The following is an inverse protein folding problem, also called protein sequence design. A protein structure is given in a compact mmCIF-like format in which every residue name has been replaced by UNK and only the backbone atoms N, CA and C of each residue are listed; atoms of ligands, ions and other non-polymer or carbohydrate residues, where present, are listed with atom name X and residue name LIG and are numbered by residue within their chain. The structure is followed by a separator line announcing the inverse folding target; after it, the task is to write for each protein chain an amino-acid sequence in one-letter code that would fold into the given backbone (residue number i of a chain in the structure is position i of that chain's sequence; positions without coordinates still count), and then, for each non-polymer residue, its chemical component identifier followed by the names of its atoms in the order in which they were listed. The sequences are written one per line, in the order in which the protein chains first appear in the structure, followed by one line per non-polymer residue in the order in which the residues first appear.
data_IF_928058595416
#
_entry.id   IF_928058595416
#
_cell.length_a   1.000
_cell.length_b   1.000
_cell.length_c   1.000
_cell.angle_alpha   90.00
_cell.angle_beta   90.00
_cell.angle_gamma   90.00
#
_symmetry.space_group_name_H-M   'P 1'
#
loop_
_entity.id
_entity.type
_entity.pdbx_description
1 polymer ?
#
# COMPACT_ATOMS: atom_id res chain seq x y z
N UNK A 1 -64.06 39.34 25.85
CA UNK A 1 -63.31 38.98 24.74
C UNK A 1 -61.67 38.61 24.74
N UNK A 2 -61.07 37.90 24.19
CA UNK A 2 -59.74 37.79 23.87
C UNK A 2 -58.76 37.24 24.97
N UNK A 3 -58.67 36.59 25.03
CA UNK A 3 -57.40 35.65 25.72
C UNK A 3 -56.18 36.05 24.96
N UNK A 4 -54.80 36.18 24.87
CA UNK A 4 -53.42 36.35 24.62
C UNK A 4 -52.95 34.98 24.47
N UNK A 5 -52.72 33.91 23.78
CA UNK A 5 -51.67 33.52 23.76
C UNK A 5 -50.63 33.76 23.18
N UNK A 6 -49.65 33.59 23.53
CA UNK A 6 -47.89 34.22 23.19
C UNK A 6 -47.44 32.71 23.06
N UNK A 7 -47.42 32.79 21.66
CA UNK A 7 -46.94 31.42 21.22
C UNK A 7 -44.83 31.26 21.44
N UNK A 8 -44.10 30.18 21.93
CA UNK A 8 -43.56 30.21 22.18
C UNK A 8 -42.85 29.18 21.03
N UNK A 9 -42.12 29.97 20.06
CA UNK A 9 -41.38 28.88 19.01
C UNK A 9 -39.99 28.22 19.58
N UNK A 10 -40.11 27.13 19.70
CA UNK A 10 -38.93 25.81 19.72
C UNK A 10 -38.13 26.09 18.70
N UNK A 11 -37.30 26.41 18.58
CA UNK A 11 -36.27 25.73 17.17
C UNK A 11 -35.30 24.52 17.58
N UNK A 12 -35.71 23.69 17.21
CA UNK A 12 -35.30 22.53 17.48
C UNK A 12 -33.99 22.53 16.05
N UNK A 13 -32.92 22.64 17.16
CA UNK A 13 -31.70 22.15 16.12
C UNK A 13 -31.40 21.05 16.17
N UNK A 14 -31.51 19.99 14.89
CA UNK A 14 -31.44 18.84 14.24
C UNK A 14 -29.96 18.75 14.43
N UNK A 15 -29.68 18.14 15.23
CA UNK A 15 -28.02 17.49 14.91
C UNK A 15 -28.12 16.31 14.44
N UNK A 16 -27.44 16.51 13.00
CA UNK A 16 -27.38 15.17 12.05
C UNK A 16 -26.25 14.14 12.58
N UNK A 17 -26.52 13.43 13.47
CA UNK A 17 -26.17 12.33 13.82
C UNK A 17 -25.38 11.69 12.29
N UNK A 18 -24.28 11.75 11.75
CA UNK A 18 -23.60 10.82 11.06
C UNK A 18 -23.34 9.39 11.89
N UNK A 19 -23.82 8.86 11.98
CA UNK A 19 -23.61 7.05 12.22
C UNK A 19 -22.61 6.81 11.17
N UNK A 20 -21.49 7.03 11.19
CA UNK A 20 -20.59 6.05 9.99
C UNK A 20 -20.64 5.03 10.82
N UNK A 21 -21.25 4.11 10.40
CA UNK A 21 -21.58 2.70 10.39
C UNK A 21 -20.33 2.17 10.08
N UNK A 22 -18.82 1.40 10.69
CA UNK A 22 -17.36 1.13 10.11
C UNK A 22 -18.04 0.18 10.00
N UNK A 23 -18.21 0.06 9.10
CA UNK A 23 -18.18 -0.68 7.19
C UNK A 23 -16.79 -0.99 7.28
N UNK A 24 -16.00 -1.80 7.84
CA UNK A 24 -14.59 -2.92 7.96
C UNK A 24 -14.97 -3.71 6.16
N UNK A 25 -13.84 -2.57 4.95
CA UNK A 25 -14.97 -3.24 4.19
C UNK A 25 -13.70 -4.89 4.01
N UNK A 26 -14.89 -5.75 3.49
CA UNK A 26 -14.43 -7.49 3.67
C UNK A 26 -13.93 -7.68 2.12
N UNK A 27 -12.90 -7.50 1.85
CA UNK A 27 -12.21 -7.85 0.88
C UNK A 27 -11.51 -9.34 0.69
N UNK A 28 -11.95 -10.15 0.58
CA UNK A 28 -11.90 -11.62 0.00
C UNK A 28 -10.46 -11.57 -1.02
N UNK A 29 -9.38 -11.98 -1.02
CA UNK A 29 -8.45 -12.21 -2.33
C UNK A 29 -8.82 -12.50 -3.28
N UNK A 30 -8.65 -12.06 -4.61
CA UNK A 30 -8.96 -12.41 -5.81
C UNK A 30 -9.50 -11.10 -6.70
N UNK A 31 -9.84 -9.44 -6.14
CA UNK A 31 -10.36 -8.71 -6.49
C UNK A 31 -9.24 -7.66 -7.62
N UNK A 32 -9.21 -8.04 -8.84
CA UNK A 32 -8.63 -7.22 -9.51
C UNK A 32 -7.92 -5.60 -9.51
N UNK A 33 -7.36 -5.51 -8.02
CA UNK A 33 -6.48 -4.14 -8.07
C UNK A 33 -5.53 -3.64 -9.42
N UNK A 34 -6.34 -3.14 -10.34
CA UNK A 34 -5.82 -2.05 -11.53
C UNK A 34 -5.86 -0.89 -11.37
N UNK A 35 -6.17 -0.04 -10.10
CA UNK A 35 -6.41 1.44 -10.49
C UNK A 35 -5.26 2.13 -9.67
N UNK A 36 -4.91 3.22 -10.45
CA UNK A 36 -3.18 3.81 -10.16
C UNK A 36 -3.20 4.46 -9.01
N UNK A 37 -2.14 3.85 -8.21
CA UNK A 37 -1.84 4.49 -7.10
C UNK A 37 -0.50 4.90 -6.81
N UNK A 38 -0.62 6.15 -5.90
CA UNK A 38 1.17 6.64 -5.57
C UNK A 38 1.67 5.80 -4.56
N UNK A 39 0.83 5.37 -3.34
CA UNK A 39 1.40 4.98 -2.19
C UNK A 39 1.17 3.11 -2.45
N UNK A 40 2.16 2.43 -1.47
CA UNK A 40 2.17 1.01 -1.20
C UNK A 40 2.66 0.97 -0.33
N UNK A 41 1.99 0.62 0.91
CA UNK A 41 2.44 -0.21 2.09
C UNK A 41 1.90 -1.43 2.12
N UNK A 42 3.28 -2.42 2.52
CA UNK A 42 3.14 -3.76 2.67
C UNK A 42 3.79 -3.77 4.45
N UNK A 43 2.41 -4.41 4.66
CA UNK A 43 3.06 -5.45 6.20
C UNK A 43 2.89 -6.84 6.36
N UNK A 44 3.82 -7.11 7.42
CA UNK A 44 4.22 -8.52 7.92
C UNK A 44 5.53 -9.63 6.96
N UNK A 45 4.92 -10.73 6.71
CA UNK A 45 6.07 -11.58 6.57
C UNK A 45 5.95 -11.86 4.68
N UNK A 46 6.11 -10.38 3.99
CA UNK A 46 6.11 -10.99 2.69
C UNK A 46 7.19 -11.06 1.64
N UNK A 47 6.84 -11.35 0.82
CA UNK A 47 7.81 -11.39 -0.23
C UNK A 47 6.86 -10.74 -1.68
N UNK A 48 7.57 -9.13 -1.88
CA UNK A 48 6.70 -8.33 -2.81
C UNK A 48 7.36 -8.48 -3.91
N UNK A 49 6.95 -8.76 -5.40
CA UNK A 49 7.54 -8.53 -6.63
C UNK A 49 6.46 -7.54 -7.22
N UNK A 50 7.31 -6.37 -7.48
CA UNK A 50 6.77 -5.30 -8.33
C UNK A 50 7.05 -5.35 -9.93
N UNK A 51 5.99 -5.55 -10.37
CA UNK A 51 6.16 -5.81 -12.02
C UNK A 51 5.58 -4.20 -12.31
N UNK A 52 5.60 -4.50 -13.42
CA UNK A 52 5.02 -3.02 -14.51
C UNK A 52 3.56 -3.02 -14.69
N UNK A 53 2.82 -2.03 -14.80
CA UNK A 53 1.81 -1.77 -14.57
C UNK A 53 0.41 -2.43 -16.21
N UNK A 54 1.86 -3.23 -17.35
CA UNK A 54 0.92 -3.61 -18.03
C UNK A 54 0.54 -5.01 -17.73
N UNK A 55 0.85 -5.04 -16.16
CA UNK A 55 0.14 -6.80 -15.41
C UNK A 55 -0.78 -5.71 -14.75
N UNK A 56 -2.09 -5.98 -14.80
CA UNK A 56 -3.88 -5.54 -14.48
C UNK A 56 -3.90 -6.24 -13.18
N UNK A 57 -3.36 -7.26 -12.70
CA UNK A 57 -3.83 -7.66 -11.07
C UNK A 57 -2.53 -8.08 -10.29
N UNK A 58 -3.36 -7.42 -9.00
CA UNK A 58 -2.15 -7.56 -8.29
C UNK A 58 -2.71 -9.33 -8.02
N UNK A 59 -1.42 -10.00 -8.05
CA UNK A 59 -1.67 -11.83 -7.95
C UNK A 59 -0.98 -12.43 -6.58
N UNK A 60 -1.14 -13.33 -5.95
CA UNK A 60 -1.00 -13.85 -5.04
C UNK A 60 -0.71 -15.26 -4.81
N UNK A 61 0.84 -15.52 -5.03
CA UNK A 61 0.95 -16.96 -5.72
C UNK A 61 0.76 -18.09 -4.92
N UNK A 62 0.58 -18.38 -3.87
CA UNK A 62 0.21 -19.65 -2.85
C UNK A 62 -1.26 -19.40 -2.56
N UNK A 63 -1.89 -20.90 -2.34
CA UNK A 63 -3.42 -20.48 -1.92
C UNK A 63 -3.60 -20.58 -0.79
N UNK A 64 -2.57 -20.76 0.41
CA UNK A 64 -2.42 -20.51 1.98
C UNK A 64 -2.21 -18.66 1.64
N UNK A 65 -1.82 -18.20 0.56
CA UNK A 65 -1.23 -16.54 0.74
C UNK A 65 -2.63 -15.98 0.86
N UNK A 66 -3.93 -16.71 0.03
CA UNK A 66 -5.24 -16.40 -0.29
C UNK A 66 -6.17 -16.00 0.93
N UNK A 67 -5.23 -17.00 1.51
CA UNK A 67 -6.19 -16.68 2.79
C UNK A 67 -5.63 -16.03 4.05
N UNK A 68 -4.31 -15.90 3.86
CA UNK A 68 -3.99 -15.03 5.30
C UNK A 68 -2.89 -13.37 4.64
N UNK A 69 -3.28 -12.89 3.32
CA UNK A 69 -2.75 -12.05 2.53
C UNK A 69 -4.17 -11.07 2.14
N UNK A 70 -4.38 -9.87 2.69
CA UNK A 70 -5.53 -9.08 2.25
C UNK A 70 -4.65 -7.96 1.40
N UNK A 71 -5.10 -7.67 0.70
CA UNK A 71 -4.88 -6.42 -0.40
C UNK A 71 -6.11 -5.38 -0.69
N UNK A 72 -5.62 -4.46 0.08
CA UNK A 72 -6.79 -2.90 0.13
C UNK A 72 -6.79 -2.10 -0.67
N UNK A 73 -7.77 -1.74 -1.64
CA UNK A 73 -7.03 -0.18 -2.10
C UNK A 73 -7.94 0.86 -1.74
N UNK A 74 -7.38 2.13 -1.26
CA UNK A 74 -8.42 3.04 -0.75
C UNK A 74 -7.79 4.37 -0.99
N UNK A 75 -8.15 5.60 -1.22
CA UNK A 75 -7.54 6.85 -1.28
C UNK A 75 -6.12 6.83 -1.93
N UNK A 76 -5.71 6.48 -3.51
CA UNK A 76 -4.29 6.30 -3.59
C UNK A 76 -3.69 5.26 -3.46
N UNK A 77 -4.02 4.86 -2.36
CA UNK A 77 -3.04 3.47 -2.00
C UNK A 77 -3.10 2.30 -1.79
N UNK A 78 -2.36 1.54 -2.17
CA UNK A 78 -2.35 0.04 -2.22
C UNK A 78 -1.98 -0.29 -0.73
N UNK A 79 -2.32 -1.13 -0.09
CA UNK A 79 -2.08 -1.88 1.11
C UNK A 79 -2.21 -3.11 1.34
N UNK A 80 -0.63 -4.25 1.00
CA UNK A 80 -0.95 -5.15 1.67
C UNK A 80 -0.29 -5.98 2.48
N UNK A 81 -1.45 -6.44 3.32
CA UNK A 81 -1.85 -7.11 4.69
C UNK A 81 -1.35 -8.57 5.00
N UNK A 82 0.09 -8.65 5.16
CA UNK A 82 0.27 -10.24 5.48
C UNK A 82 1.07 -10.57 6.89
N UNK A 83 0.33 -9.46 7.87
CA UNK A 83 0.44 -9.67 9.27
C UNK A 83 0.37 -11.06 9.68
N UNK A 84 -0.96 -12.13 8.92
CA UNK A 84 -1.23 -13.08 9.28
C UNK A 84 -0.43 -14.35 8.78
N UNK A 85 0.90 -14.05 7.84
CA UNK A 85 1.82 -14.79 7.27
C UNK A 85 2.81 -15.47 8.43
N UNK A 86 3.05 -16.96 8.72
CA UNK A 86 3.90 -17.18 9.23
C UNK A 86 5.05 -17.00 9.23
N UNK A 87 6.01 -16.78 9.97
CA UNK A 87 7.83 -15.71 9.89
C UNK A 87 8.31 -17.09 9.07
N UNK A 88 8.10 -18.35 9.08
CA UNK A 88 9.12 -19.39 8.83
C UNK A 88 8.69 -18.85 7.22
N UNK A 89 7.65 -18.87 6.97
CA UNK A 89 7.46 -18.89 5.41
C UNK A 89 6.70 -18.11 4.65
N UNK A 90 7.14 -17.11 4.22
CA UNK A 90 7.24 -15.55 3.15
C UNK A 90 6.46 -15.91 2.42
N UNK A 91 5.01 -15.42 2.19
CA UNK A 91 4.16 -15.44 1.01
C UNK A 91 4.46 -14.65 -0.26
N UNK A 92 4.39 -15.36 -1.31
CA UNK A 92 4.72 -14.23 -2.42
C UNK A 92 3.79 -13.24 -2.89
N UNK A 93 3.93 -12.16 -3.71
CA UNK A 93 3.10 -11.57 -3.84
C UNK A 93 3.18 -10.33 -4.98
N UNK A 94 2.56 -10.61 -6.27
CA UNK A 94 3.13 -9.43 -7.45
C UNK A 94 2.53 -8.49 -7.67
N UNK A 95 2.95 -7.38 -7.48
CA UNK A 95 1.95 -6.07 -7.27
C UNK A 95 2.65 -5.07 -8.74
N UNK A 96 1.40 -4.33 -9.52
CA UNK A 96 1.85 -4.08 -10.64
C UNK A 96 1.88 -2.22 -10.21
N UNK A 97 2.74 -1.95 -10.49
CA UNK A 97 3.22 -0.18 -10.58
C UNK A 97 3.36 0.35 -11.68
N UNK A 98 3.08 1.65 -11.20
CA UNK A 98 2.57 2.76 -12.76
C UNK A 98 3.24 4.06 -12.05
N UNK A 99 2.90 4.53 -11.02
CA UNK A 99 3.08 6.04 -10.39
C UNK A 99 3.18 5.97 -8.84
N UNK A 100 4.24 4.74 -8.71
CA UNK A 100 4.38 4.60 -7.24
C UNK A 100 4.91 5.67 -6.96
N UNK A 101 5.03 6.80 -6.12
CA UNK A 101 5.88 7.51 -5.35
C UNK A 101 6.35 6.75 -3.87
N UNK A 102 5.45 6.41 -3.24
CA UNK A 102 5.99 5.71 -2.04
C UNK A 102 5.74 4.84 -1.80
N UNK A 103 6.99 3.92 -1.41
CA UNK A 103 7.00 2.33 -0.73
C UNK A 103 6.98 2.41 0.73
N UNK A 104 6.34 2.22 1.27
CA UNK A 104 6.59 1.66 2.86
C UNK A 104 6.32 0.23 3.22
N UNK A 105 7.01 0.10 3.86
CA UNK A 105 7.59 -1.38 4.48
C UNK A 105 7.46 -1.58 5.65
N UNK A 106 6.58 -2.40 6.70
CA UNK A 106 6.88 -2.51 8.06
C UNK A 106 6.37 -4.21 8.04
N UNK A 107 7.88 -4.41 8.41
CA UNK A 107 7.83 -6.11 9.27
C UNK A 107 9.22 -6.86 8.29
N UNK A 108 8.75 -7.37 8.17
CA UNK A 108 9.85 -9.15 7.64
C UNK A 108 9.67 -8.66 6.29
N UNK A 109 9.99 -8.04 5.58
CA UNK A 109 9.86 -7.63 3.85
C UNK A 109 10.83 -8.16 3.02
N UNK A 110 10.79 -9.13 1.78
CA UNK A 110 11.88 -8.72 1.13
C UNK A 110 10.90 -8.23 -0.91
N UNK A 111 11.45 -7.08 -0.95
CA UNK A 111 11.02 -6.23 -1.82
C UNK A 111 11.75 -6.66 -3.43
N UNK A 112 11.17 -7.22 -4.51
CA UNK A 112 12.20 -7.14 -5.23
C UNK A 112 11.60 -6.80 -7.00
N UNK A 113 12.11 -5.85 -7.92
CA UNK A 113 11.92 -5.21 -8.80
C UNK A 113 11.61 -6.68 -9.86
N UNK A 114 10.75 -6.87 -10.77
CA UNK A 114 10.81 -7.97 -11.85
C UNK A 114 11.74 -7.63 -12.87
N UNK A 115 11.28 -6.34 -13.33
CA UNK A 115 11.20 -5.58 -14.58
C UNK A 115 12.23 -4.36 -14.06
N UNK A 116 13.20 -3.25 -14.97
CA UNK A 116 13.39 -2.05 -14.57
C UNK A 116 12.21 -1.09 -14.47
N UNK A 117 11.50 -0.65 -13.24
CA UNK A 117 10.60 0.08 -13.07
C UNK A 117 10.57 1.74 -14.07
N UNK A 118 9.56 1.90 -14.38
CA UNK A 118 9.70 3.57 -14.79
C UNK A 118 9.11 4.75 -13.96
N UNK A 119 9.62 4.71 -13.14
CA UNK A 119 8.86 5.70 -11.90
C UNK A 119 9.95 7.07 -11.78
N UNK A 120 9.23 8.31 -12.04
CA UNK A 120 10.21 9.49 -11.76
C UNK A 120 10.70 9.83 -10.69
N UNK A 121 10.12 9.35 -9.68
CA UNK A 121 10.69 9.23 -7.94
C UNK A 121 9.82 8.45 -7.07
N UNK A 122 10.96 7.39 -6.27
CA UNK A 122 10.49 6.68 -5.50
C UNK A 122 11.39 7.10 -4.20
N UNK A 123 10.11 6.87 -3.35
CA UNK A 123 10.78 7.20 -1.80
C UNK A 123 10.14 5.56 -1.02
N UNK A 124 11.36 4.84 -0.35
CA UNK A 124 11.62 3.84 0.18
C UNK A 124 11.42 4.22 1.79
N UNK A 125 10.26 3.58 2.64
CA UNK A 125 10.63 3.76 3.80
C UNK A 125 10.72 2.04 4.33
N UNK A 126 11.47 1.96 5.13
CA UNK A 126 11.38 0.72 5.85
C UNK A 126 11.14 0.15 7.38
N UNK A 127 10.40 -0.41 8.12
CA UNK A 127 10.57 -0.19 9.58
C UNK A 127 10.17 -1.57 9.93
N UNK A 128 11.70 -2.37 10.49
CA UNK A 128 11.75 -3.93 10.21
C UNK A 128 13.08 -4.47 9.56
N UNK A 129 12.61 -5.36 8.83
CA UNK A 129 14.02 -6.78 8.31
C UNK A 129 13.59 -7.24 7.10
N UNK A 130 14.64 -6.59 6.42
CA UNK A 130 14.36 -6.96 4.65
C UNK A 130 15.78 -6.88 3.82
N UNK A 131 14.99 -7.30 2.51
CA UNK A 131 15.80 -6.68 1.14
C UNK A 131 15.78 -5.92 0.27
N UNK A 132 15.60 -4.93 -0.01
CA UNK A 132 14.81 -4.12 -1.08
C UNK A 132 16.14 -4.36 -2.53
N UNK A 133 15.16 -4.30 -3.00
CA UNK A 133 16.46 -4.86 -4.47
C UNK A 133 15.16 -4.31 -5.56
N UNK A 134 15.41 -2.95 -6.26
CA UNK A 134 14.61 -2.35 -7.02
C UNK A 134 15.52 -1.84 -8.05
N UNK A 135 14.86 -1.63 -9.20
CA UNK A 135 15.65 -1.37 -10.61
C UNK A 135 14.81 -0.22 -10.90
N UNK A 136 14.96 0.89 -11.24
CA UNK A 136 14.04 1.72 -11.27
C UNK A 136 15.41 2.84 -12.33
N UNK A 137 14.21 3.68 -13.61
CA UNK A 137 14.96 4.51 -14.45
C UNK A 137 14.89 5.91 -14.05
N UNK A 138 14.28 6.14 -12.77
CA UNK A 138 14.46 7.42 -12.05
C UNK A 138 14.81 7.84 -10.83
N UNK A 139 14.71 8.65 -9.83
CA UNK A 139 15.29 8.78 -8.75
C UNK A 139 14.65 7.97 -7.56
N UNK A 140 15.78 7.28 -6.74
CA UNK A 140 15.36 6.25 -5.36
C UNK A 140 15.87 7.05 -4.39
N UNK A 141 15.09 7.49 -3.59
CA UNK A 141 15.54 7.95 -1.73
C UNK A 141 14.55 7.04 -0.51
N UNK A 142 16.17 6.54 -0.33
CA UNK A 142 15.73 5.91 1.16
C UNK A 142 15.53 6.57 2.22
N UNK A 143 14.60 6.82 3.12
CA UNK A 143 14.65 7.50 4.16
C UNK A 143 14.77 6.12 5.44
N UNK A 144 15.35 6.66 6.74
CA UNK A 144 15.59 5.52 7.63
C UNK A 144 14.41 6.37 8.76
N UNK A 145 13.17 5.68 9.08
CA UNK A 145 12.39 5.90 10.36
C UNK A 145 13.27 5.13 11.78
N UNK A 146 13.58 5.90 12.33
CA UNK A 146 14.15 5.22 13.89
C UNK A 146 15.63 4.69 13.91
N UNK A 147 16.51 5.40 13.14
CA UNK A 147 17.62 5.07 13.29
C UNK A 147 18.48 4.16 12.97
N UNK A 148 17.56 3.67 12.02
CA UNK A 148 18.26 2.14 11.23
C UNK A 148 19.44 2.68 10.27
N UNK A 149 20.16 1.70 10.12
CA UNK A 149 21.58 2.62 9.37
C UNK A 149 21.17 1.35 8.07
N UNK A 150 20.24 2.11 6.93
CA UNK A 150 20.71 1.18 5.49
C UNK A 150 22.19 1.41 4.85
N UNK A 151 22.37 -0.19 4.58
CA UNK A 151 23.42 -0.70 3.63
C UNK A 151 23.11 -0.16 2.23
N UNK A 152 23.17 1.14 1.58
CA UNK A 152 22.75 1.72 0.61
C UNK A 152 24.01 1.32 -0.55
N UNK A 153 23.53 0.29 -1.62
CA UNK A 153 24.60 -0.16 -2.90
C UNK A 153 23.57 0.76 -4.08
N UNK A 154 24.34 1.86 -4.58
CA UNK A 154 23.66 2.44 -5.45
C UNK A 154 24.64 2.30 -6.88
N UNK A 155 23.78 1.18 -8.02
CA UNK A 155 24.53 1.05 -8.80
C UNK A 155 24.32 1.80 -10.45
N UNK A 156 24.82 2.98 -11.04
CA UNK A 156 24.54 3.16 -12.18
C UNK A 156 24.91 1.90 -13.29
N UNK A 157 24.23 1.57 -14.42
CA UNK A 157 24.64 1.02 -15.57
C UNK A 157 24.99 2.31 -16.54
N UNK A 158 26.39 2.00 -16.93
CA UNK A 158 26.49 2.87 -18.63
C UNK A 158 26.23 1.98 -19.88
N UNK A 159 25.58 2.34 -20.38
CA UNK A 159 25.01 1.26 -21.55
C UNK A 159 26.39 1.90 -22.78
N UNK A 160 26.93 1.03 -22.93
CA UNK A 160 28.34 1.46 -24.61
C UNK A 160 27.56 0.61 -25.59
N UNK A 161 27.35 1.24 -26.13
CA UNK A 161 26.15 1.17 -27.51
C UNK A 161 27.76 1.10 -28.47
N UNK A 162 27.79 -0.20 -29.29
CA UNK A 162 28.65 -0.42 -30.05
C UNK A 162 28.34 -0.17 -31.80
#
# INVERSE_FOLDING_TARGET
MKQFILSLAIATFSLSSFASTGMKPDFKAGKSIAAPYKRLVVYGNLKVILVNADEKQVSIHDQIGQTKVNALYSKNELIIDGSAVDEFSPVTVRVPVNQLELLEINGIASVISENTLQLNHLTVSMQGEGKIDIKNTGSIQVKSDNGIQFKTIKQKGQVTIH
#
